data_IF_962698668541
#
_entry.id   IF_962698668541
#
_cell.length_a   1.000
_cell.length_b   1.000
_cell.length_c   1.000
_cell.angle_alpha   90.00
_cell.angle_beta   90.00
_cell.angle_gamma   90.00
#
_symmetry.space_group_name_H-M   'P 1'
#
loop_
_entity.id
_entity.type
_entity.pdbx_description
1 polymer ?
#
# COMPACT_ATOMS: atom_id res chain seq x y z
N UNK A 1 -16.23 11.63 14.17
CA UNK A 1 -17.37 10.79 14.46
C UNK A 1 -17.94 10.59 13.19
N UNK A 2 -17.90 8.88 13.40
CA UNK A 2 -18.28 7.79 12.23
C UNK A 2 -19.78 7.71 12.22
N UNK A 3 -20.72 9.07 12.08
CA UNK A 3 -22.31 8.68 11.97
C UNK A 3 -22.04 8.88 10.69
N UNK A 4 -23.56 7.72 10.99
CA UNK A 4 -23.53 6.64 9.67
C UNK A 4 -25.14 7.55 8.73
N UNK A 5 -25.37 8.65 9.62
CA UNK A 5 -26.42 9.17 8.75
C UNK A 5 -26.53 10.75 9.42
N UNK A 6 -26.40 12.01 8.13
CA UNK A 6 -26.22 13.48 8.57
C UNK A 6 -27.57 13.66 10.05
N UNK A 7 -28.29 12.96 9.99
CA UNK A 7 -29.22 13.70 11.97
C UNK A 7 -28.30 12.83 13.16
N UNK A 8 -27.90 11.77 12.48
CA UNK A 8 -26.93 11.39 14.23
C UNK A 8 -25.65 11.87 14.44
N UNK A 9 -25.33 12.74 12.96
CA UNK A 9 -24.16 13.21 12.85
C UNK A 9 -24.78 15.33 13.84
N UNK A 10 -25.24 15.19 13.69
CA UNK A 10 -26.04 16.60 14.04
C UNK A 10 -26.30 16.32 15.56
N UNK A 11 -27.13 15.42 15.85
CA UNK A 11 -27.58 15.01 16.77
C UNK A 11 -25.95 14.81 17.98
N UNK A 12 -25.09 14.22 17.84
CA UNK A 12 -23.72 14.31 18.23
C UNK A 12 -23.16 15.53 18.08
N UNK A 13 -23.16 16.34 17.17
CA UNK A 13 -22.64 17.65 17.15
C UNK A 13 -23.29 18.61 18.62
N UNK A 14 -24.63 18.59 18.68
CA UNK A 14 -25.33 19.33 19.26
C UNK A 14 -25.07 18.94 20.78
N UNK A 15 -24.90 17.49 20.95
CA UNK A 15 -24.60 16.56 22.30
C UNK A 15 -23.09 17.54 22.88
N UNK A 16 -22.02 17.58 21.70
CA UNK A 16 -20.64 17.95 22.12
C UNK A 16 -20.76 19.42 22.31
N UNK A 17 -21.91 20.18 21.83
CA UNK A 17 -22.04 21.63 22.21
C UNK A 17 -22.62 22.06 23.48
N UNK A 18 -22.91 20.53 24.11
CA UNK A 18 -23.98 20.86 24.87
C UNK A 18 -25.30 21.27 25.35
N UNK A 19 -26.25 21.03 23.95
CA UNK A 19 -27.11 21.30 23.71
C UNK A 19 -28.33 20.15 23.97
N UNK A 20 -27.88 19.21 24.34
CA UNK A 20 -28.76 17.78 24.92
C UNK A 20 -27.86 17.25 25.48
N UNK A 21 -29.19 17.20 26.68
CA UNK A 21 -27.76 16.80 27.89
C UNK A 21 -27.60 17.57 29.20
N UNK A 22 -28.06 17.73 30.31
CA UNK A 22 -27.99 18.59 31.61
C UNK A 22 -26.66 18.77 31.89
N UNK A 23 -25.37 18.15 31.82
CA UNK A 23 -24.35 17.96 32.61
C UNK A 23 -23.04 18.22 31.77
N UNK A 24 -22.87 18.96 30.89
CA UNK A 24 -21.52 19.01 30.28
C UNK A 24 -21.11 20.27 30.46
N UNK A 25 -20.11 20.16 31.04
CA UNK A 25 -19.48 22.04 31.10
C UNK A 25 -18.81 22.46 29.93
N UNK A 26 -19.28 23.48 29.88
CA UNK A 26 -19.04 24.20 28.54
C UNK A 26 -18.19 25.15 28.33
N UNK A 27 -17.24 24.72 27.49
CA UNK A 27 -16.01 25.58 27.11
C UNK A 27 -15.90 26.00 26.07
N UNK A 28 -15.85 27.90 26.10
CA UNK A 28 -16.25 28.79 25.29
C UNK A 28 -15.39 28.27 23.91
N UNK A 29 -13.68 28.25 23.86
CA UNK A 29 -12.87 28.35 23.28
C UNK A 29 -13.06 26.56 22.40
N UNK A 30 -13.21 25.75 23.55
CA UNK A 30 -13.86 24.65 22.54
C UNK A 30 -15.13 24.39 21.42
N UNK A 31 -16.36 25.04 22.27
CA UNK A 31 -17.38 25.58 21.16
C UNK A 31 -17.28 25.95 20.15
N UNK A 32 -16.33 27.21 20.06
CA UNK A 32 -15.75 27.97 18.96
C UNK A 32 -14.99 26.97 17.98
N UNK A 33 -13.99 25.88 18.99
CA UNK A 33 -13.24 25.02 17.57
C UNK A 33 -14.62 23.99 17.32
N UNK A 34 -15.61 23.54 17.47
CA UNK A 34 -16.68 22.55 17.11
C UNK A 34 -17.01 23.45 16.38
N UNK A 35 -17.74 24.60 16.42
CA UNK A 35 -18.66 25.54 15.37
C UNK A 35 -17.85 25.63 14.55
N UNK A 36 -16.00 26.14 14.60
CA UNK A 36 -15.17 26.27 13.15
C UNK A 36 -15.49 24.60 12.43
N UNK A 37 -15.29 23.58 13.09
CA UNK A 37 -15.17 22.77 12.25
C UNK A 37 -16.59 21.73 12.25
N UNK A 38 -17.50 21.96 12.68
CA UNK A 38 -18.69 21.98 11.99
C UNK A 38 -19.06 22.35 11.07
N UNK A 39 -18.87 23.53 10.67
CA UNK A 39 -19.14 24.50 9.53
C UNK A 39 -18.19 24.03 8.13
N UNK A 40 -17.48 23.18 8.41
CA UNK A 40 -16.58 22.25 7.11
C UNK A 40 -17.04 21.13 7.19
N UNK A 41 -18.49 20.33 7.50
CA UNK A 41 -18.28 18.97 8.06
C UNK A 41 -18.65 18.30 7.19
N UNK A 42 -18.73 18.64 5.60
CA UNK A 42 -18.77 18.32 4.18
C UNK A 42 -16.97 17.37 3.78
N UNK A 43 -16.80 18.55 4.71
CA UNK A 43 -14.67 17.55 3.77
C UNK A 43 -14.53 16.54 5.15
N UNK A 44 -15.07 16.34 5.88
CA UNK A 44 -14.61 15.20 6.86
C UNK A 44 -15.83 14.27 7.28
N UNK A 45 -16.85 14.79 7.74
CA UNK A 45 -17.93 14.16 8.13
C UNK A 45 -18.42 13.10 7.11
N UNK A 46 -18.11 11.46 7.20
CA UNK A 46 -18.50 10.55 6.51
C UNK A 46 -20.20 10.21 5.84
N UNK A 47 -20.63 10.81 6.62
CA UNK A 47 -22.73 11.19 6.37
C UNK A 47 -22.52 12.05 5.36
N UNK A 48 -21.80 13.35 4.95
CA UNK A 48 -22.02 14.25 4.53
C UNK A 48 -21.20 14.41 3.11
N UNK A 49 -20.25 13.37 2.88
CA UNK A 49 -19.60 13.01 1.64
C UNK A 49 -20.35 12.91 0.39
N UNK A 50 -19.88 13.51 -0.74
CA UNK A 50 -20.19 12.90 -1.95
C UNK A 50 -19.19 12.14 -2.55
N UNK A 51 -19.52 11.59 -3.68
CA UNK A 51 -18.72 10.59 -4.51
C UNK A 51 -17.52 11.28 -5.19
N UNK A 52 -17.67 12.61 -5.18
CA UNK A 52 -16.06 13.80 -5.17
C UNK A 52 -14.87 14.01 -4.19
N UNK A 53 -15.94 13.12 -2.98
CA UNK A 53 -14.69 13.20 -1.75
C UNK A 53 -14.30 11.37 -1.61
N UNK A 54 -13.95 11.03 -2.64
CA UNK A 54 -13.51 9.86 -2.19
C UNK A 54 -12.57 8.90 -0.96
N UNK A 55 -13.10 8.28 -0.29
CA UNK A 55 -12.35 7.17 0.57
C UNK A 55 -10.92 7.26 1.31
N UNK A 56 -10.58 8.46 0.97
CA UNK A 56 -9.39 8.36 2.49
C UNK A 56 -9.52 9.52 3.26
N UNK A 57 -9.66 8.65 4.70
CA UNK A 57 -9.36 8.89 6.01
C UNK A 57 -7.37 9.18 6.49
N UNK A 58 -7.62 11.31 5.47
CA UNK A 58 -6.68 11.60 5.84
C UNK A 58 -5.72 11.23 6.75
N UNK A 59 -6.24 10.66 7.99
CA UNK A 59 -5.51 10.85 9.46
C UNK A 59 -5.12 9.77 9.04
N UNK A 60 -4.86 8.81 8.49
CA UNK A 60 -4.19 7.12 8.45
C UNK A 60 -2.96 7.48 7.65
N UNK A 61 -3.04 8.01 6.56
CA UNK A 61 -2.30 8.27 5.75
C UNK A 61 -0.59 9.10 6.31
N UNK A 62 -1.60 10.41 6.94
CA UNK A 62 -0.70 10.92 7.56
C UNK A 62 -0.21 10.63 9.17
N UNK A 63 -0.80 9.87 9.60
CA UNK A 63 -0.17 8.96 10.90
C UNK A 63 0.74 8.02 10.30
N UNK A 64 0.19 7.71 9.25
CA UNK A 64 1.00 6.32 8.61
C UNK A 64 2.82 6.87 8.67
N UNK A 65 2.40 7.96 7.72
CA UNK A 65 3.53 8.57 7.34
C UNK A 65 4.61 9.32 7.89
N UNK A 66 4.13 9.89 9.27
CA UNK A 66 4.80 10.40 10.19
C UNK A 66 5.42 9.32 10.97
N UNK A 67 4.55 7.91 11.49
CA UNK A 67 4.78 6.78 11.86
C UNK A 67 6.26 6.27 11.17
N UNK A 68 6.38 6.12 9.92
CA UNK A 68 7.42 5.74 8.77
C UNK A 68 8.61 6.45 9.16
N UNK A 69 8.69 7.95 9.25
CA UNK A 69 9.23 8.83 9.30
C UNK A 69 10.38 8.34 10.81
N UNK A 70 9.52 8.61 12.02
CA UNK A 70 9.67 8.64 12.83
C UNK A 70 10.18 7.02 13.35
N UNK A 71 10.02 5.94 12.74
CA UNK A 71 10.46 4.61 13.20
C UNK A 71 11.49 4.14 12.45
N UNK A 72 11.56 4.22 10.91
CA UNK A 72 12.53 3.86 10.01
C UNK A 72 13.68 4.52 10.03
N UNK A 73 13.47 5.93 9.32
CA UNK A 73 14.03 6.82 8.65
C UNK A 73 14.94 7.38 10.05
N UNK A 74 13.94 8.06 11.40
CA UNK A 74 15.11 8.56 12.61
C UNK A 74 15.13 7.30 13.37
N UNK A 75 15.12 6.27 13.26
CA UNK A 75 15.21 4.60 13.95
C UNK A 75 14.57 4.69 15.56
N UNK A 76 14.35 6.00 15.83
CA UNK A 76 13.69 6.09 17.39
C UNK A 76 14.78 6.47 18.25
N UNK A 77 15.77 6.02 17.65
CA UNK A 77 17.02 5.74 18.78
C UNK A 77 17.76 7.35 19.30
N UNK A 78 17.37 8.39 18.56
CA UNK A 78 18.04 10.15 18.87
C UNK A 78 17.07 11.27 19.19
N UNK A 79 17.21 11.31 20.67
CA UNK A 79 16.42 12.63 20.42
C UNK A 79 17.19 13.88 19.76
N UNK A 80 16.57 13.87 18.64
CA UNK A 80 16.47 15.35 17.33
C UNK A 80 15.93 16.03 18.26
N UNK A 81 16.94 17.22 18.51
CA UNK A 81 15.81 18.76 18.68
C UNK A 81 16.07 19.36 17.66
N UNK A 82 14.98 20.61 17.86
CA UNK A 82 14.66 21.00 16.42
C UNK A 82 15.23 21.71 15.43
N UNK A 83 16.19 22.20 16.13
CA UNK A 83 17.82 22.06 14.62
C UNK A 83 18.55 21.17 14.41
N UNK A 84 19.00 19.82 14.97
CA UNK A 84 19.68 19.15 14.58
C UNK A 84 18.27 18.08 13.81
N UNK A 85 17.06 18.29 13.51
CA UNK A 85 16.03 17.69 12.73
C UNK A 85 15.99 18.23 11.54
N UNK A 86 16.05 19.70 11.31
CA UNK A 86 16.12 20.93 10.38
C UNK A 86 17.26 20.57 9.55
N UNK A 87 18.14 20.50 10.19
CA UNK A 87 19.76 19.99 9.55
C UNK A 87 19.76 18.63 8.90
N UNK A 88 18.93 17.35 9.76
CA UNK A 88 18.70 16.40 9.02
C UNK A 88 18.07 16.22 7.48
N UNK A 89 17.17 16.92 7.32
CA UNK A 89 15.83 17.00 6.61
C UNK A 89 16.40 17.53 5.55
N UNK A 90 17.37 18.60 5.63
CA UNK A 90 17.67 19.56 4.73
C UNK A 90 19.00 19.14 3.86
N UNK A 91 20.30 17.62 4.41
CA UNK A 91 21.49 17.73 4.10
C UNK A 91 21.39 15.82 3.94
N UNK A 92 20.56 15.54 5.09
CA UNK A 92 21.27 13.84 5.27
C UNK A 92 19.96 13.16 4.57
N UNK A 93 18.47 13.48 4.69
CA UNK A 93 17.46 12.74 4.18
C UNK A 93 17.34 12.47 2.73
N UNK A 94 17.79 13.00 1.95
CA UNK A 94 18.05 12.94 0.38
C UNK A 94 19.22 11.53 0.44
N UNK A 95 19.86 11.88 1.09
CA UNK A 95 21.38 10.92 1.06
C UNK A 95 20.55 9.49 1.48
N UNK A 96 19.88 9.18 2.89
CA UNK A 96 19.33 8.61 3.53
C UNK A 96 18.39 7.40 2.26
N UNK A 97 17.72 8.47 1.38
CA UNK A 97 16.68 7.74 0.65
C UNK A 97 17.37 7.40 -0.66
N UNK A 98 18.32 8.20 -0.90
CA UNK A 98 19.45 7.49 -2.03
C UNK A 98 20.13 6.38 -1.77
N UNK A 99 20.24 6.39 -0.56
CA UNK A 99 21.57 4.89 -0.50
C UNK A 99 20.11 3.86 -0.15
N UNK A 100 18.94 3.71 0.41
CA UNK A 100 17.95 2.68 0.32
C UNK A 100 17.49 2.17 -1.28
N UNK A 101 17.52 3.10 -1.92
CA UNK A 101 17.35 2.67 -3.39
C UNK A 101 18.59 2.07 -4.29
N UNK A 102 19.97 2.71 -4.00
CA UNK A 102 21.05 2.03 -3.84
C UNK A 102 21.12 0.64 -3.73
N UNK A 103 20.62 -0.06 -2.46
CA UNK A 103 20.82 -0.96 -1.44
C UNK A 103 19.95 -2.26 -2.04
N UNK A 104 18.78 -1.61 -2.88
CA UNK A 104 17.94 -2.33 -3.59
C UNK A 104 18.52 -2.63 -4.97
N UNK A 105 19.22 -1.46 -5.72
CA UNK A 105 19.74 -1.69 -6.99
C UNK A 105 20.88 -2.62 -7.32
N UNK A 106 22.00 -2.46 -6.11
CA UNK A 106 22.91 -3.27 -5.96
C UNK A 106 22.58 -4.48 -5.45
N UNK A 107 21.57 -5.28 -5.37
CA UNK A 107 21.06 -6.58 -5.02
C UNK A 107 21.93 -6.69 -3.31
N UNK A 108 21.62 -5.78 -2.59
CA UNK A 108 21.68 -5.99 -0.92
C UNK A 108 20.57 -6.16 -0.43
N UNK A 109 19.58 -6.12 -1.21
CA UNK A 109 18.57 -6.65 -0.58
C UNK A 109 17.77 -7.80 -1.50
N UNK A 110 18.19 -8.86 -1.13
CA UNK A 110 17.52 -10.26 -1.59
C UNK A 110 16.28 -11.01 -1.46
N UNK A 111 15.26 -9.46 -0.91
CA UNK A 111 13.74 -10.40 -0.38
C UNK A 111 13.36 -10.24 -1.51
N UNK A 112 13.16 -9.30 -2.52
CA UNK A 112 12.20 -9.91 -4.04
C UNK A 112 12.99 -11.51 -4.79
N UNK A 113 13.93 -11.46 -4.71
CA UNK A 113 14.42 -13.06 -4.94
C UNK A 113 13.99 -13.97 -4.32
N UNK A 114 13.96 -13.81 -2.49
CA UNK A 114 13.69 -14.76 -2.04
C UNK A 114 12.00 -15.08 -1.85
N UNK A 115 11.32 -13.98 -2.32
CA UNK A 115 9.88 -14.15 -2.65
C UNK A 115 9.52 -14.83 -3.48
N UNK A 116 10.39 -14.62 -5.02
CA UNK A 116 10.22 -15.20 -6.37
C UNK A 116 10.46 -16.65 -5.78
N UNK A 117 11.69 -16.86 -4.84
CA UNK A 117 12.08 -18.70 -4.39
C UNK A 117 11.13 -19.29 -3.98
N UNK A 118 10.62 -18.27 -2.98
CA UNK A 118 9.16 -18.60 -1.87
C UNK A 118 8.23 -18.71 -2.74
N UNK A 119 8.01 -17.99 -4.02
CA UNK A 119 6.40 -18.58 -5.09
C UNK A 119 7.13 -20.07 -5.56
N UNK A 120 8.50 -19.99 -6.15
CA UNK A 120 8.34 -21.13 -7.01
C UNK A 120 8.68 -22.64 -5.94
N UNK A 121 8.68 -22.51 -4.76
CA UNK A 121 8.96 -23.26 -3.95
C UNK A 121 7.43 -23.80 -3.54
N UNK A 122 6.37 -22.87 -3.46
CA UNK A 122 4.87 -23.03 -3.17
C UNK A 122 4.30 -23.69 -4.46
N UNK A 123 4.71 -23.48 -6.06
CA UNK A 123 4.20 -23.59 -7.08
C UNK A 123 4.71 -24.82 -7.72
N UNK A 124 5.87 -25.27 -7.57
CA UNK A 124 6.53 -26.01 -8.44
C UNK A 124 7.18 -27.49 -7.56
N UNK A 125 7.73 -26.95 -5.95
CA UNK A 125 8.18 -28.31 -5.74
C UNK A 125 7.54 -28.17 -4.19
N UNK A 126 5.91 -27.84 -4.31
CA UNK A 126 5.11 -28.27 -3.61
C UNK A 126 4.69 -30.16 -3.53
N UNK A 127 4.25 -30.40 -2.63
CA UNK A 127 3.89 -31.98 -2.51
C UNK A 127 2.54 -32.02 -3.99
N UNK A 128 1.58 -30.87 -4.24
CA UNK A 128 0.95 -30.85 -5.32
C UNK A 128 1.11 -29.54 -6.47
N UNK A 129 2.32 -30.18 -7.15
CA UNK A 129 2.91 -29.24 -7.98
C UNK A 129 2.27 -28.75 -8.96
N UNK A 130 1.92 -27.29 -9.29
CA UNK A 130 1.23 -26.79 -10.76
C UNK A 130 1.89 -27.19 -11.78
N UNK A 131 1.53 -27.99 -12.44
CA UNK A 131 2.36 -28.77 -13.68
C UNK A 131 2.13 -28.23 -15.25
N UNK A 132 2.43 -27.94 -16.23
CA UNK A 132 2.51 -27.17 -17.18
C UNK A 132 0.93 -27.30 -17.84
N UNK A 133 0.59 -28.48 -18.25
CA UNK A 133 -0.91 -28.95 -18.13
C UNK A 133 -2.43 -28.23 -17.69
N UNK A 134 -1.74 -27.94 -16.06
CA UNK A 134 -2.93 -27.19 -14.88
C UNK A 134 -2.64 -26.28 -15.43
N UNK A 135 -2.19 -25.60 -16.82
CA UNK A 135 -2.00 -23.64 -16.70
C UNK A 135 -2.70 -23.79 -18.35
N UNK A 136 -3.67 -23.58 -18.33
CA UNK A 136 -4.70 -23.56 -19.82
C UNK A 136 -5.08 -21.76 -19.91
N UNK A 137 -4.17 -21.32 -21.02
CA UNK A 137 -4.80 -20.10 -21.85
C UNK A 137 -6.40 -19.84 -21.88
N UNK A 138 -6.57 -18.68 -21.91
CA UNK A 138 -8.37 -18.51 -22.24
C UNK A 138 -8.43 -18.16 -23.83
N UNK A 139 -9.03 -18.92 -24.44
CA UNK A 139 -9.21 -18.27 -25.88
C UNK A 139 -10.13 -17.21 -26.54
N UNK A 140 -10.54 -16.78 -25.50
CA UNK A 140 -11.39 -15.80 -25.92
C UNK A 140 -10.84 -14.27 -25.11
N UNK A 141 -9.66 -14.54 -24.52
CA UNK A 141 -8.39 -13.56 -23.52
C UNK A 141 -7.75 -13.66 -23.38
N UNK A 142 -6.34 -13.18 -23.96
CA UNK A 142 -5.05 -13.84 -23.81
C UNK A 142 -4.74 -13.39 -22.97
N UNK A 143 -4.72 -12.32 -22.12
CA UNK A 143 -4.17 -12.04 -21.26
C UNK A 143 -4.93 -13.13 -19.37
N UNK A 144 -5.58 -14.19 -19.85
CA UNK A 144 -6.47 -15.05 -19.09
C UNK A 144 -6.08 -15.96 -18.60
N UNK A 145 -5.59 -16.90 -17.90
CA UNK A 145 -5.49 -18.15 -17.62
C UNK A 145 -6.12 -18.45 -16.57
N UNK A 146 -6.30 -20.06 -16.63
CA UNK A 146 -7.11 -21.11 -15.69
C UNK A 146 -6.18 -21.99 -14.93
N UNK A 147 -6.01 -21.79 -13.95
CA UNK A 147 -4.73 -22.64 -13.01
C UNK A 147 -5.16 -23.65 -12.39
N UNK A 148 -5.49 -24.83 -12.76
CA UNK A 148 -5.80 -26.17 -12.03
C UNK A 148 -4.67 -26.66 -10.59
N UNK A 149 -5.07 -26.20 -9.34
CA UNK A 149 -4.54 -26.34 -7.66
C UNK A 149 -4.71 -27.26 -7.14
N UNK A 150 -4.65 -28.81 -7.39
CA UNK A 150 -5.73 -29.63 -6.66
C UNK A 150 -6.95 -29.98 -7.52
N UNK A 151 -7.78 -29.60 -6.47
CA UNK A 151 -9.13 -30.15 -6.58
C UNK A 151 -9.65 -28.31 -7.27
N UNK A 152 -9.21 -27.68 -6.85
CA UNK A 152 -9.84 -26.03 -7.68
C UNK A 152 -9.12 -25.44 -8.53
N UNK A 153 -9.99 -24.57 -9.58
CA UNK A 153 -9.15 -23.77 -10.57
C UNK A 153 -9.26 -22.44 -10.21
N UNK A 154 -7.98 -21.72 -10.51
CA UNK A 154 -7.97 -20.42 -10.22
C UNK A 154 -8.10 -19.71 -11.47
N UNK A 155 -8.72 -18.19 -11.80
CA UNK A 155 -8.27 -17.38 -12.73
C UNK A 155 -7.63 -16.29 -12.57
N UNK A 156 -6.63 -16.57 -13.32
CA UNK A 156 -5.78 -15.39 -13.23
C UNK A 156 -5.47 -14.28 -14.72
N UNK A 157 -5.43 -13.17 -14.40
CA UNK A 157 -5.75 -11.97 -15.09
C UNK A 157 -4.56 -11.32 -15.08
N UNK A 158 -3.63 -11.52 -15.86
CA UNK A 158 -2.30 -11.08 -16.29
C UNK A 158 -2.09 -9.93 -16.11
N UNK A 159 -3.25 -8.86 -16.99
CA UNK A 159 -3.14 -7.34 -16.93
C UNK A 159 -3.68 -6.65 -15.94
N UNK A 160 -4.94 -7.14 -15.44
CA UNK A 160 -5.11 -6.81 -14.20
C UNK A 160 -4.34 -7.19 -12.72
N UNK A 161 -3.17 -8.04 -13.25
CA UNK A 161 -2.64 -8.42 -11.87
C UNK A 161 -3.54 -9.67 -10.95
N UNK A 162 -4.63 -10.18 -11.24
CA UNK A 162 -5.40 -10.15 -10.33
C UNK A 162 -5.28 -11.52 -10.32
N UNK A 163 -5.77 -12.56 -9.23
CA UNK A 163 -5.88 -14.00 -9.00
C UNK A 163 -7.16 -14.48 -8.39
N UNK A 164 -7.86 -15.42 -8.71
CA UNK A 164 -9.07 -16.08 -7.89
C UNK A 164 -8.72 -16.17 -6.73
N UNK A 165 -7.70 -16.79 -6.28
CA UNK A 165 -7.15 -17.03 -5.21
C UNK A 165 -7.31 -16.07 -3.89
N UNK A 166 -7.64 -16.40 -2.62
CA UNK A 166 -7.22 -15.58 -1.54
C UNK A 166 -5.92 -14.92 -1.27
N UNK A 167 -4.71 -15.15 -1.85
CA UNK A 167 -3.57 -14.55 -1.82
C UNK A 167 -3.33 -13.45 -2.79
N UNK A 168 -4.59 -13.38 -3.83
CA UNK A 168 -4.20 -12.65 -5.25
C UNK A 168 -5.24 -12.14 -5.58
N UNK A 169 -6.54 -12.19 -4.84
CA UNK A 169 -7.90 -11.67 -5.08
C UNK A 169 -7.83 -10.20 -4.98
N UNK A 170 -6.71 -9.80 -4.15
CA UNK A 170 -6.73 -8.48 -4.49
C UNK A 170 -4.99 -7.96 -4.42
N UNK A 171 -4.56 -7.98 -5.62
CA UNK A 171 -3.03 -7.74 -6.90
C UNK A 171 -2.23 -8.38 -6.28
N UNK A 172 -2.37 -8.89 -5.29
CA UNK A 172 -1.07 -9.89 -4.67
C UNK A 172 -0.49 -10.72 -5.83
N UNK A 173 0.77 -10.45 -6.26
CA UNK A 173 1.89 -11.84 -6.41
C UNK A 173 1.32 -13.20 -5.90
N UNK A 174 0.81 -13.77 -6.44
CA UNK A 174 0.61 -15.77 -6.02
C UNK A 174 1.18 -16.76 -6.62
N UNK A 175 1.05 -17.75 -6.55
CA UNK A 175 1.89 -19.03 -6.57
C UNK A 175 1.42 -19.51 -8.28
N UNK A 176 0.30 -19.19 -8.32
CA UNK A 176 -0.24 -19.03 -9.98
C UNK A 176 0.18 -18.20 -10.55
N UNK A 177 0.06 -17.16 -10.03
CA UNK A 177 0.80 -15.90 -11.43
C UNK A 177 2.26 -16.42 -11.38
N UNK A 178 2.90 -16.95 -10.21
CA UNK A 178 4.50 -17.60 -10.73
C UNK A 178 4.07 -18.66 -11.55
N UNK A 179 3.32 -19.68 -11.68
CA UNK A 179 3.65 -20.43 -12.19
C UNK A 179 2.93 -19.99 -13.90
N UNK A 180 2.14 -19.43 -14.05
CA UNK A 180 2.40 -18.35 -15.66
C UNK A 180 3.12 -18.13 -15.84
N UNK A 181 4.08 -17.32 -15.11
CA UNK A 181 5.43 -16.98 -15.50
C UNK A 181 6.85 -18.12 -15.63
N UNK A 182 6.24 -18.76 -15.00
CA UNK A 182 7.66 -20.48 -15.45
C UNK A 182 7.55 -20.77 -16.53
N UNK A 183 5.86 -20.72 -17.13
CA UNK A 183 5.62 -21.96 -18.02
C UNK A 183 5.61 -21.17 -19.19
N UNK A 184 5.32 -19.90 -19.17
CA UNK A 184 4.88 -19.23 -20.33
C UNK A 184 6.04 -17.85 -20.61
N UNK A 185 6.62 -17.21 -19.69
CA UNK A 185 7.56 -16.01 -19.21
C UNK A 185 6.59 -14.66 -19.56
N UNK A 186 5.33 -14.89 -18.87
CA UNK A 186 4.18 -13.98 -18.68
C UNK A 186 3.97 -13.37 -17.68
N UNK A 187 4.11 -11.67 -17.28
CA UNK A 187 4.25 -11.72 -15.94
C UNK A 187 3.08 -10.15 -15.84
N UNK A 188 2.63 -10.01 -14.79
CA UNK A 188 1.47 -8.93 -14.57
C UNK A 188 2.27 -7.80 -13.67
N UNK A 189 1.62 -6.91 -13.91
CA UNK A 189 2.53 -5.28 -13.08
C UNK A 189 2.97 -5.01 -11.65
N UNK A 190 2.10 -6.61 -10.96
CA UNK A 190 2.57 -7.14 -9.55
C UNK A 190 4.03 -7.48 -9.49
N UNK A 191 4.78 -7.91 -10.48
CA UNK A 191 5.94 -8.78 -10.54
C UNK A 191 6.91 -8.75 -9.72
N UNK A 192 7.34 -9.34 -8.89
CA UNK A 192 8.52 -8.77 -7.76
C UNK A 192 9.51 -8.01 -8.84
N UNK A 193 10.24 -7.14 -8.29
CA UNK A 193 11.30 -6.55 -9.20
C UNK A 193 12.17 -7.01 -9.37
N UNK A 194 12.24 -8.27 -9.75
CA UNK A 194 14.00 -8.82 -9.68
C UNK A 194 14.54 -8.48 -11.18
N UNK A 195 14.11 -8.09 -12.45
CA UNK A 195 14.37 -7.80 -13.12
C UNK A 195 15.73 -6.63 -13.26
N UNK A 196 16.61 -6.70 -14.82
CA UNK A 196 18.09 -6.08 -14.47
C UNK A 196 17.19 -4.13 -14.89
N UNK A 197 16.67 -4.38 -15.72
CA UNK A 197 15.57 -2.97 -15.95
C UNK A 197 15.07 -2.41 -14.78
N UNK A 198 14.64 -3.00 -14.06
CA UNK A 198 13.94 -2.35 -12.65
C UNK A 198 15.04 -2.00 -11.93
N UNK A 199 16.00 -2.79 -11.63
CA UNK A 199 17.31 -2.37 -10.89
C UNK A 199 17.82 -1.05 -11.60
N UNK A 200 18.16 -1.04 -12.53
CA UNK A 200 18.50 0.27 -13.24
C UNK A 200 17.45 1.49 -13.32
N UNK A 201 16.26 1.22 -13.67
CA UNK A 201 15.31 2.23 -13.39
C UNK A 201 15.50 2.91 -11.75
N UNK A 202 16.04 2.06 -10.68
CA UNK A 202 15.63 2.31 -9.25
C UNK A 202 17.02 3.29 -9.47
N UNK A 203 18.42 2.53 -10.00
CA UNK A 203 19.73 3.19 -9.79
C UNK A 203 19.33 4.56 -10.57
N UNK A 204 18.71 4.77 -11.54
CA UNK A 204 18.48 6.05 -11.86
C UNK A 204 17.91 6.66 -11.22
N UNK A 205 17.26 6.59 -10.73
CA UNK A 205 16.62 7.46 -9.36
C UNK A 205 17.33 7.98 -8.46
N UNK A 206 18.14 7.18 -8.11
CA UNK A 206 19.12 7.40 -6.77
C UNK A 206 20.61 7.87 -7.27
N UNK A 207 20.54 7.90 -8.51
CA UNK A 207 22.13 8.56 -8.78
C UNK A 207 22.32 9.60 -10.08
N UNK A 208 20.80 9.69 -11.03
CA UNK A 208 20.31 10.36 -12.04
C UNK A 208 21.84 9.50 -13.28
N UNK A 209 22.06 10.63 -13.61
CA UNK A 209 22.86 10.00 -15.28
C UNK A 209 24.75 9.57 -14.41
N UNK A 210 24.64 9.44 -13.50
CA UNK A 210 25.81 8.59 -12.54
C UNK A 210 25.25 7.23 -12.46
N UNK A 211 24.54 6.98 -12.94
CA UNK A 211 23.73 5.38 -12.73
C UNK A 211 24.52 4.87 -13.63
N UNK A 212 24.48 3.07 -13.10
CA UNK A 212 25.67 2.23 -14.07
C UNK A 212 24.69 1.77 -15.36
N UNK A 213 25.13 1.93 -16.40
CA UNK A 213 24.79 0.84 -17.51
C UNK A 213 24.20 -0.20 -17.39
#
# INVERSE_FOLDING_TARGET
MYAKTPACAEEAYLNAVGYVGSFILTYPLWNEYLIKIWNRKELWCLAFRDETIRGHNTNNFSEVAIRIFKDEVLSRVKAYNVITLMDFCATTLENYYSRGLQEFSNYRNAGPRFFLEKMRKRAIDSENPIKQEHVKKNEFNECQFSVSCGSEVHCVDVLSACCSCSAGRLGKFCKHQFAIYYYYNICGKNFPPVEAKEKHQIAYLALGEEAPQ
#
